data_IF_742991401870
#
_entry.id   IF_742991401870
#
_cell.length_a   1.000
_cell.length_b   1.000
_cell.length_c   1.000
_cell.angle_alpha   90.00
_cell.angle_beta   90.00
_cell.angle_gamma   90.00
#
_symmetry.space_group_name_H-M   'P 1'
#
loop_
_entity.id
_entity.type
_entity.pdbx_description
1 polymer ?
#
# COMPACT_ATOMS: atom_id res chain seq x y z
N UNK A 1 -20.10 26.50 21.74
CA UNK A 1 -20.87 25.38 20.30
C UNK A 1 -21.33 27.09 19.11
N UNK A 2 -19.64 26.74 18.34
CA UNK A 2 -20.30 27.36 16.96
C UNK A 2 -20.79 26.54 16.27
N UNK A 3 -22.09 25.92 15.89
CA UNK A 3 -22.87 25.30 14.74
C UNK A 3 -22.66 26.75 13.53
N UNK A 4 -21.75 26.40 12.93
CA UNK A 4 -21.43 27.70 11.85
C UNK A 4 -22.18 26.54 10.85
N UNK A 5 -23.11 27.55 9.70
CA UNK A 5 -24.02 26.80 8.95
C UNK A 5 -23.70 26.47 7.74
N UNK A 6 -23.66 26.01 7.02
CA UNK A 6 -22.98 25.52 5.88
C UNK A 6 -24.03 26.45 4.64
N UNK A 7 -23.03 26.93 4.01
CA UNK A 7 -23.47 28.11 3.15
C UNK A 7 -24.03 28.06 1.79
N UNK A 8 -23.48 27.03 1.52
CA UNK A 8 -23.89 26.15 0.32
C UNK A 8 -23.67 24.67 -0.13
N UNK A 9 -23.77 23.64 -0.99
CA UNK A 9 -23.88 22.51 -0.86
C UNK A 9 -21.70 22.20 -1.28
N UNK A 10 -21.37 23.58 -1.93
CA UNK A 10 -20.09 23.49 -2.31
C UNK A 10 -19.02 23.68 -0.90
N UNK A 11 -19.80 24.40 0.14
CA UNK A 11 -19.16 24.82 1.65
C UNK A 11 -19.10 23.40 2.48
N UNK A 12 -20.22 22.81 2.44
CA UNK A 12 -20.51 21.27 2.79
C UNK A 12 -19.01 20.54 1.67
N UNK A 13 -19.13 20.42 0.99
CA UNK A 13 -18.52 19.30 0.74
C UNK A 13 -17.08 19.43 0.74
N UNK A 14 -16.66 20.89 1.02
CA UNK A 14 -15.29 21.04 1.13
C UNK A 14 -14.89 21.25 2.46
N UNK A 15 -15.99 21.30 3.63
CA UNK A 15 -15.59 21.34 4.93
C UNK A 15 -15.64 19.49 4.79
N UNK A 16 -16.18 18.26 4.35
CA UNK A 16 -16.11 17.86 4.40
C UNK A 16 -15.08 16.92 3.97
N UNK A 17 -14.39 17.67 3.04
CA UNK A 17 -12.93 16.40 2.26
C UNK A 17 -12.11 17.25 2.88
N UNK A 18 -12.37 18.17 3.63
CA UNK A 18 -11.19 19.24 5.05
C UNK A 18 -10.88 18.53 5.97
N UNK A 19 -12.30 17.85 6.70
CA UNK A 19 -12.30 17.26 7.96
C UNK A 19 -12.04 15.93 7.68
N UNK A 20 -12.27 15.27 6.62
CA UNK A 20 -12.09 13.93 6.37
C UNK A 20 -11.93 13.43 5.41
N UNK A 21 -10.93 13.83 4.31
CA UNK A 21 -10.44 13.95 3.02
C UNK A 21 -8.96 13.50 3.54
N UNK A 22 -8.70 12.56 3.05
CA UNK A 22 -7.27 11.77 3.20
C UNK A 22 -5.80 12.90 4.50
N UNK A 23 -6.25 12.59 5.19
CA UNK A 23 -5.04 12.76 6.57
C UNK A 23 -3.53 12.64 5.85
N UNK A 24 -2.79 13.39 6.38
CA UNK A 24 -1.38 12.83 5.49
C UNK A 24 -0.98 11.02 6.20
N UNK A 25 -1.49 10.71 7.33
CA UNK A 25 -1.17 9.48 7.60
C UNK A 25 -1.73 8.34 6.53
N UNK A 26 -3.09 8.46 5.57
CA UNK A 26 -4.34 8.10 4.42
C UNK A 26 -3.14 8.14 2.99
N UNK A 27 -1.68 8.98 3.21
CA UNK A 27 -0.88 8.76 2.03
C UNK A 27 -0.88 7.31 1.54
N UNK A 28 -1.85 6.57 0.52
CA UNK A 28 -1.31 5.40 0.05
C UNK A 28 0.09 4.56 -0.41
N UNK A 29 1.05 6.20 -0.94
CA UNK A 29 2.47 5.50 -0.47
C UNK A 29 3.34 5.30 0.37
N UNK A 30 3.02 6.26 1.59
CA UNK A 30 3.71 5.63 2.51
C UNK A 30 3.07 4.66 3.48
N UNK A 31 1.54 3.77 3.32
CA UNK A 31 1.50 3.14 4.15
C UNK A 31 2.05 1.70 3.15
N UNK A 32 1.77 2.05 2.01
CA UNK A 32 2.88 0.92 1.35
C UNK A 32 4.22 0.90 1.49
N UNK A 33 4.98 1.77 1.51
CA UNK A 33 6.54 1.41 2.60
C UNK A 33 6.81 1.05 3.63
N UNK A 34 5.78 1.32 4.05
CA UNK A 34 5.34 1.03 6.17
C UNK A 34 5.22 -0.81 5.99
N UNK A 35 4.66 -1.38 5.14
CA UNK A 35 4.10 -2.62 5.01
C UNK A 35 5.52 -3.50 5.14
N UNK A 36 5.16 -4.73 6.40
CA UNK A 36 6.22 -5.47 6.52
C UNK A 36 5.79 -6.91 6.79
N UNK A 37 6.90 -7.92 5.81
CA UNK A 37 5.88 -9.38 6.68
C UNK A 37 6.21 -9.48 8.07
N UNK A 38 5.31 -9.61 9.03
CA UNK A 38 5.04 -9.95 9.97
C UNK A 38 4.70 -10.90 10.52
N UNK A 39 3.39 -11.26 10.01
CA UNK A 39 2.70 -12.56 9.93
C UNK A 39 3.01 -14.04 8.74
N UNK A 40 1.88 -14.59 7.98
CA UNK A 40 2.89 -15.48 7.37
C UNK A 40 2.94 -14.88 5.87
N UNK A 41 3.69 -15.34 5.11
CA UNK A 41 3.78 -14.56 3.83
C UNK A 41 2.84 -14.33 3.08
N UNK A 42 1.51 -15.26 3.01
CA UNK A 42 0.46 -15.31 2.26
C UNK A 42 -0.59 -13.80 2.42
N UNK A 43 -0.32 -13.40 4.00
CA UNK A 43 -1.26 -12.51 4.67
C UNK A 43 -0.56 -11.04 4.23
N UNK A 44 0.99 -11.36 3.51
CA UNK A 44 1.64 -10.30 3.70
C UNK A 44 1.15 -9.69 1.75
N UNK A 45 1.25 -10.59 1.04
CA UNK A 45 1.09 -11.09 -0.52
C UNK A 45 -0.34 -10.29 -0.51
N UNK A 46 -1.78 -10.90 0.63
CA UNK A 46 -3.10 -9.89 0.57
C UNK A 46 -2.57 -8.54 0.71
N UNK A 47 -1.85 -8.18 2.28
CA UNK A 47 -2.03 -6.78 2.15
C UNK A 47 -1.23 -6.00 1.51
N UNK A 48 -0.34 -6.49 0.52
CA UNK A 48 0.63 -5.28 -0.59
C UNK A 48 -0.13 -5.84 -1.59
N UNK A 49 -0.84 -6.30 -1.97
CA UNK A 49 -2.05 -6.03 -3.43
C UNK A 49 -3.20 -5.17 -3.18
N UNK A 50 -3.73 -5.02 -1.58
CA UNK A 50 -4.99 -4.43 -1.23
C UNK A 50 -3.92 -2.72 -1.44
N UNK A 51 -3.36 -3.01 -0.84
CA UNK A 51 -2.48 -1.00 -0.93
C UNK A 51 -2.10 -0.66 -2.04
N UNK A 52 -0.78 -1.62 -2.68
CA UNK A 52 -0.77 -1.05 -3.94
C UNK A 52 -1.91 -0.78 -5.35
N UNK A 53 -3.24 -1.68 -5.15
CA UNK A 53 -3.80 -1.31 -5.65
C UNK A 53 -4.84 -0.11 -5.69
N UNK A 54 -4.28 0.89 -4.63
CA UNK A 54 -4.61 2.11 -4.53
C UNK A 54 -3.26 3.37 -4.46
N UNK A 55 -2.39 2.80 -4.92
CA UNK A 55 -1.12 3.44 -5.51
C UNK A 55 -1.06 2.99 -6.96
N UNK A 56 -1.66 3.76 -8.09
CA UNK A 56 -2.14 3.51 -9.53
C UNK A 56 -0.23 3.92 -10.40
N UNK A 57 0.07 5.04 -9.50
CA UNK A 57 1.15 5.88 -9.86
C UNK A 57 2.48 4.93 -10.11
N UNK A 58 2.44 3.82 -9.00
CA UNK A 58 3.66 2.98 -9.40
C UNK A 58 3.51 2.13 -10.04
N UNK A 59 4.85 1.76 -11.06
CA UNK A 59 4.99 0.87 -11.86
C UNK A 59 5.04 -0.38 -11.20
N UNK A 60 5.01 -1.49 -12.02
CA UNK A 60 5.39 -2.65 -11.86
C UNK A 60 7.24 -2.81 -10.73
N UNK A 61 7.74 -2.03 -11.41
CA UNK A 61 9.49 -2.34 -11.03
C UNK A 61 9.63 -1.56 -9.67
N UNK A 62 8.74 -0.42 -9.21
CA UNK A 62 8.96 0.03 -8.33
C UNK A 62 8.18 -0.94 -7.63
N UNK A 63 7.03 -1.51 -7.49
CA UNK A 63 6.13 -2.54 -6.78
C UNK A 63 7.22 -3.99 -6.50
N UNK A 64 7.93 -4.44 -7.43
CA UNK A 64 8.45 -5.26 -6.73
C UNK A 64 9.89 -4.76 -6.01
N UNK A 65 10.36 -4.01 -5.95
CA UNK A 65 11.48 -3.99 -5.20
C UNK A 65 11.24 -3.30 -4.25
N UNK A 66 9.89 -2.67 -3.71
CA UNK A 66 8.84 -2.65 -2.20
C UNK A 66 8.74 -3.85 -1.80
N UNK A 67 7.85 -4.64 -2.48
CA UNK A 67 7.59 -6.43 -2.40
C UNK A 67 8.62 -6.84 -2.01
N UNK A 68 9.75 -6.84 -2.76
CA UNK A 68 11.43 -7.82 -2.10
C UNK A 68 11.38 -7.37 -0.84
N UNK A 69 11.68 -5.92 -0.60
CA UNK A 69 12.48 -5.02 0.66
C UNK A 69 11.77 -5.48 1.72
N UNK A 70 10.25 -5.45 2.13
CA UNK A 70 9.07 -6.14 3.06
C UNK A 70 9.30 -7.36 3.28
N UNK A 71 9.46 -8.15 2.53
CA UNK A 71 9.80 -9.68 3.30
C UNK A 71 10.69 -10.28 3.61
N UNK A 72 10.26 -11.22 5.30
CA UNK A 72 11.26 -12.12 5.56
C UNK A 72 12.75 -12.24 4.96
N UNK A 73 13.84 -12.16 5.31
CA UNK A 73 15.13 -12.70 5.30
C UNK A 73 15.29 -13.83 4.63
N UNK A 74 14.31 -14.62 5.52
CA UNK A 74 13.97 -16.59 4.69
C UNK A 74 13.24 -16.15 3.13
N UNK A 75 12.23 -15.41 3.37
CA UNK A 75 11.80 -15.59 1.81
C UNK A 75 12.67 -14.82 0.53
N UNK A 76 13.22 -14.01 0.93
CA UNK A 76 14.18 -13.01 0.22
C UNK A 76 15.24 -14.35 -0.54
N UNK A 77 15.32 -15.81 0.50
CA UNK A 77 16.43 -16.66 -0.20
C UNK A 77 15.85 -17.49 -0.83
N UNK A 78 14.80 -17.37 -0.81
CA UNK A 78 13.72 -18.33 -1.19
C UNK A 78 13.68 -17.90 -2.74
N UNK A 79 13.69 -16.34 -3.10
CA UNK A 79 13.07 -15.81 -4.37
C UNK A 79 14.86 -15.54 -4.74
N UNK A 80 15.90 -15.34 -4.45
CA UNK A 80 17.40 -15.50 -4.85
C UNK A 80 17.58 -16.90 -5.52
N UNK A 81 17.33 -18.06 -4.91
CA UNK A 81 17.25 -19.50 -4.80
C UNK A 81 16.58 -20.05 -6.44
N UNK A 82 15.02 -19.28 -6.59
CA UNK A 82 14.80 -19.49 -7.59
C UNK A 82 14.45 -18.57 -8.88
N UNK A 83 16.07 -17.39 -8.61
CA UNK A 83 16.27 -16.52 -9.62
C UNK A 83 14.50 -15.84 -10.11
N UNK A 84 14.04 -15.64 -9.51
CA UNK A 84 12.45 -14.93 -9.83
C UNK A 84 12.58 -13.36 -9.53
N UNK A 85 12.28 -13.05 -11.31
CA UNK A 85 12.43 -11.64 -11.26
C UNK A 85 11.28 -10.87 -12.27
N UNK A 86 10.51 -9.59 -11.53
CA UNK A 86 9.10 -9.53 -12.18
C UNK A 86 7.74 -10.05 -10.85
N UNK A 87 7.56 -9.12 -9.83
CA UNK A 87 6.31 -8.72 -9.20
C UNK A 87 5.34 -10.26 -9.40
N UNK A 88 4.94 -10.73 -10.47
CA UNK A 88 4.09 -12.20 -10.40
C UNK A 88 4.97 -13.10 -10.04
N UNK A 89 6.39 -13.12 -10.83
CA UNK A 89 7.10 -14.46 -10.67
C UNK A 89 7.61 -14.60 -8.99
N UNK A 90 7.67 -13.41 -8.13
CA UNK A 90 8.20 -13.32 -6.76
C UNK A 90 6.50 -14.11 -5.49
N UNK A 91 5.69 -13.23 -6.11
CA UNK A 91 4.44 -13.77 -5.79
C UNK A 91 4.21 -15.02 -6.09
N UNK A 92 4.28 -16.09 -7.46
CA UNK A 92 4.29 -17.07 -7.23
C UNK A 92 5.06 -18.47 -6.53
N UNK A 93 5.96 -17.48 -6.71
CA UNK A 93 7.59 -18.50 -5.41
C UNK A 93 6.96 -18.29 -4.14
N UNK A 94 6.57 -17.00 -3.59
CA UNK A 94 6.14 -17.12 -1.90
C UNK A 94 4.84 -17.94 -1.49
N UNK A 95 3.74 -18.18 -2.42
CA UNK A 95 2.54 -19.16 -2.31
C UNK A 95 2.46 -20.31 -2.67
#
# INVERSE_FOLDING_TARGET
MNRQEFSSWDDFCQHMFLHFGETIEDDHGNRLFAIKQMRSVAAYVSEFEDVSAQVPELDDSQLEKIFYNDLKQEMKEVLKMKESIGLPHQKAVVL
#
